data_IF_620239201776
#
_entry.id   IF_620239201776
#
_cell.length_a   1.000
_cell.length_b   1.000
_cell.length_c   1.000
_cell.angle_alpha   90.00
_cell.angle_beta   90.00
_cell.angle_gamma   90.00
#
_symmetry.space_group_name_H-M   'P 1'
#
loop_
_entity.id
_entity.type
_entity.pdbx_description
1 polymer ?
#
# COMPACT_ATOMS: atom_id res chain seq x y z
N UNK A 1 33.94 -61.06 -34.37
CA UNK A 1 32.49 -60.26 -34.83
C UNK A 1 32.03 -59.00 -34.00
N UNK A 2 32.60 -57.91 -34.32
CA UNK A 2 31.56 -56.99 -34.51
C UNK A 2 30.44 -56.47 -33.36
N UNK A 3 31.46 -55.53 -33.02
CA UNK A 3 30.44 -53.84 -32.86
C UNK A 3 29.29 -53.75 -32.06
N UNK A 4 29.35 -53.19 -31.22
CA UNK A 4 28.76 -52.74 -30.15
C UNK A 4 29.00 -51.62 -29.19
N UNK A 5 29.15 -50.41 -28.95
CA UNK A 5 27.35 -49.60 -28.96
C UNK A 5 28.11 -48.22 -28.50
N UNK A 6 27.54 -47.31 -30.07
CA UNK A 6 28.34 -45.68 -29.86
C UNK A 6 27.50 -45.01 -29.09
N UNK A 7 28.01 -44.71 -28.11
CA UNK A 7 26.94 -43.41 -26.82
C UNK A 7 27.36 -41.96 -27.43
N UNK A 8 26.43 -41.62 -28.30
CA UNK A 8 26.27 -40.47 -28.67
C UNK A 8 26.18 -39.26 -27.68
N UNK A 9 27.24 -38.19 -27.24
CA UNK A 9 26.81 -37.35 -26.14
C UNK A 9 26.78 -35.72 -26.82
N UNK A 10 25.89 -35.94 -27.94
CA UNK A 10 25.66 -34.41 -28.02
C UNK A 10 25.23 -33.33 -27.17
N UNK A 11 25.52 -32.60 -26.56
CA UNK A 11 25.20 -31.50 -25.13
C UNK A 11 24.72 -31.03 -26.28
N UNK A 12 23.47 -30.66 -26.23
CA UNK A 12 22.73 -29.77 -26.70
C UNK A 12 22.59 -28.70 -25.84
N UNK A 13 23.63 -27.54 -26.08
CA UNK A 13 23.46 -26.24 -25.69
C UNK A 13 22.01 -25.26 -26.38
N UNK A 14 21.25 -25.52 -25.85
CA UNK A 14 19.61 -24.75 -25.92
C UNK A 14 20.04 -23.31 -25.12
N UNK A 15 20.21 -22.40 -25.51
CA UNK A 15 20.22 -21.03 -24.81
C UNK A 15 18.69 -20.56 -25.28
N UNK A 16 17.89 -20.99 -24.47
CA UNK A 16 16.49 -19.99 -24.53
C UNK A 16 17.23 -18.92 -23.88
N UNK A 17 17.56 -17.76 -24.68
CA UNK A 17 17.34 -16.27 -24.47
C UNK A 17 15.97 -16.21 -24.24
N UNK A 18 15.65 -15.90 -22.83
CA UNK A 18 14.06 -15.58 -21.99
C UNK A 18 13.93 -14.20 -22.78
N UNK A 19 13.52 -13.86 -23.31
CA UNK A 19 12.78 -12.67 -24.35
C UNK A 19 12.31 -11.93 -23.04
N UNK A 20 13.21 -11.22 -22.39
CA UNK A 20 12.27 -10.35 -21.32
C UNK A 20 11.20 -9.79 -22.28
N UNK A 21 10.01 -10.56 -22.43
CA UNK A 21 8.85 -9.30 -22.76
C UNK A 21 8.95 -8.42 -21.97
N UNK A 22 9.20 -7.15 -21.74
CA UNK A 22 8.88 -5.69 -20.97
C UNK A 22 7.05 -6.12 -21.65
N UNK A 23 6.42 -6.61 -20.66
CA UNK A 23 5.30 -6.54 -21.13
C UNK A 23 4.67 -4.68 -20.49
N UNK A 24 3.88 -4.30 -21.32
CA UNK A 24 3.49 -2.88 -21.26
C UNK A 24 2.75 -2.27 -20.06
N UNK A 25 3.51 -2.06 -19.44
CA UNK A 25 3.28 -1.27 -18.13
C UNK A 25 1.76 -0.59 -17.78
N UNK A 26 0.67 -1.50 -17.69
CA UNK A 26 -0.21 -1.04 -16.60
C UNK A 26 -0.46 -0.89 -15.38
N UNK A 27 -0.06 0.33 -14.92
CA UNK A 27 0.19 0.62 -13.95
C UNK A 27 -0.53 0.23 -12.71
N UNK A 28 -0.23 -1.71 -12.38
CA UNK A 28 -0.39 -2.97 -11.02
C UNK A 28 -0.64 -1.90 -9.97
N UNK A 29 -1.61 -1.77 -9.44
CA UNK A 29 -1.95 -1.50 -8.46
C UNK A 29 -0.54 -2.48 -7.38
N UNK A 30 -0.16 -1.56 -6.41
CA UNK A 30 0.61 -2.80 -5.18
C UNK A 30 -0.16 -3.02 -4.08
N UNK A 31 0.09 -4.21 -3.62
CA UNK A 31 -0.55 -4.83 -1.94
C UNK A 31 0.21 -5.63 -1.74
N UNK A 32 1.08 -5.44 -0.66
CA UNK A 32 1.71 -6.40 0.14
C UNK A 32 1.49 -8.17 -0.07
N UNK A 33 2.33 -9.11 -0.52
CA UNK A 33 2.05 -10.49 -0.54
C UNK A 33 1.81 -10.84 1.37
N UNK A 34 0.97 -11.75 1.29
CA UNK A 34 0.40 -12.19 3.02
C UNK A 34 0.12 -10.78 4.02
N UNK A 35 0.02 -10.05 3.32
CA UNK A 35 -0.45 -8.83 4.54
C UNK A 35 -1.53 -9.31 5.04
N UNK A 36 -2.47 -9.97 4.73
CA UNK A 36 -3.92 -10.37 5.81
C UNK A 36 -2.99 -11.34 6.88
N UNK A 37 -2.44 -12.81 6.53
CA UNK A 37 -2.01 -13.21 7.71
C UNK A 37 -0.92 -12.30 8.60
N UNK A 38 -0.59 -11.35 7.89
CA UNK A 38 0.45 -10.53 9.32
C UNK A 38 -1.00 -9.42 10.32
N UNK A 39 -1.88 -9.41 9.41
CA UNK A 39 -2.94 -8.67 10.29
C UNK A 39 -3.71 -9.92 11.40
N UNK A 40 -4.00 -10.97 10.89
CA UNK A 40 -4.21 -12.07 11.85
C UNK A 40 -2.85 -12.05 12.84
N UNK A 41 -2.20 -12.33 12.76
CA UNK A 41 -0.62 -12.20 13.89
C UNK A 41 -0.99 -11.32 14.54
N UNK A 42 -1.70 -9.73 14.04
CA UNK A 42 -1.62 -8.81 14.78
C UNK A 42 -2.66 -8.60 15.85
N UNK A 43 -3.26 -9.79 15.44
CA UNK A 43 -5.21 -9.71 16.10
C UNK A 43 -5.53 -8.50 15.67
N UNK A 44 -5.71 -8.05 14.70
CA UNK A 44 -6.22 -7.15 13.72
C UNK A 44 -7.26 -7.21 12.47
N UNK A 45 -8.23 -6.63 12.25
CA UNK A 45 -9.32 -7.34 11.61
C UNK A 45 -9.18 -5.90 10.46
N UNK A 46 -9.11 -5.99 8.70
CA UNK A 46 -8.91 -4.93 8.16
C UNK A 46 -10.17 -4.16 8.36
N UNK A 47 -10.21 -2.58 8.55
CA UNK A 47 -11.11 -2.12 7.82
C UNK A 47 -11.13 -1.70 6.66
N UNK A 48 -10.51 -1.36 6.06
CA UNK A 48 -9.92 -0.32 4.74
C UNK A 48 -9.03 -0.85 4.03
N UNK A 49 -8.55 -2.11 3.13
CA UNK A 49 -7.44 -1.72 2.22
C UNK A 49 -7.02 -0.12 1.23
N UNK A 50 -5.47 0.43 1.55
CA UNK A 50 -5.60 1.62 0.36
C UNK A 50 -4.68 1.54 0.03
N UNK A 51 -4.06 0.63 -1.65
CA UNK A 51 -3.67 0.31 -1.97
C UNK A 51 -2.87 1.70 -3.07
N UNK A 52 -1.76 1.46 -3.27
CA UNK A 52 -1.70 2.54 -4.09
C UNK A 52 -0.21 1.88 -5.34
N UNK A 53 -0.18 2.45 -6.59
CA UNK A 53 0.85 2.20 -7.49
C UNK A 53 2.36 1.71 -7.05
N UNK A 54 3.00 2.30 -5.38
CA UNK A 54 4.24 2.12 -4.87
C UNK A 54 4.12 1.26 -3.52
N UNK A 55 4.99 1.05 -3.19
CA UNK A 55 5.30 0.75 -1.89
C UNK A 55 5.64 1.77 -0.99
N UNK A 56 5.26 2.03 0.68
CA UNK A 56 4.70 1.07 1.25
C UNK A 56 2.78 0.40 0.93
N UNK A 57 2.77 -0.64 1.24
CA UNK A 57 1.08 -1.00 1.00
C UNK A 57 0.50 -0.72 2.39
N UNK A 58 -0.61 0.27 2.54
CA UNK A 58 -1.10 0.66 3.57
C UNK A 58 -2.68 0.15 3.83
N UNK A 59 -2.72 -0.41 5.23
CA UNK A 59 -4.38 -0.15 5.15
C UNK A 59 -4.79 -0.02 6.55
N UNK A 60 -6.31 0.36 7.10
CA UNK A 60 -6.80 0.44 8.01
C UNK A 60 -7.08 -0.33 8.67
N UNK A 61 -7.28 -1.25 9.89
CA UNK A 61 -7.18 -1.92 10.31
C UNK A 61 -7.58 -2.04 11.98
N UNK A 62 -9.03 -2.76 12.78
CA UNK A 62 -9.08 -2.31 13.92
C UNK A 62 -8.93 -3.38 15.00
N UNK A 63 -8.57 -3.51 16.11
CA UNK A 63 -8.71 -4.35 16.98
C UNK A 63 -9.90 -5.01 17.64
N UNK A 64 -9.79 -5.61 18.43
CA UNK A 64 -11.05 -6.27 18.82
C UNK A 64 -12.35 -5.44 19.81
N UNK A 65 -11.34 -4.23 20.42
CA UNK A 65 -12.01 -3.75 21.08
C UNK A 65 -12.60 -1.92 20.14
N UNK A 66 -12.20 -2.33 19.07
CA UNK A 66 -12.45 -1.14 17.86
C UNK A 66 -12.13 -0.54 17.36
N UNK A 67 -10.58 0.39 17.95
CA UNK A 67 -9.70 0.95 18.13
C UNK A 67 -8.81 0.70 16.86
N UNK A 68 -8.89 1.76 15.79
CA UNK A 68 -8.49 1.61 14.65
C UNK A 68 -6.72 2.34 14.50
N UNK A 69 -5.93 1.42 13.40
CA UNK A 69 -4.89 1.66 13.41
C UNK A 69 -4.66 2.02 11.74
N UNK A 70 -3.76 2.31 11.26
CA UNK A 70 -2.99 2.47 10.23
C UNK A 70 -1.84 1.66 10.32
N UNK A 71 -1.62 0.70 9.34
CA UNK A 71 -0.51 -0.35 9.25
C UNK A 71 0.21 -0.65 8.33
N UNK A 72 1.15 0.10 7.78
CA UNK A 72 2.10 0.45 6.80
C UNK A 72 3.03 -0.95 6.62
N UNK A 73 2.82 -1.37 5.79
CA UNK A 73 3.49 -3.07 5.28
C UNK A 73 4.83 -2.31 4.31
N UNK A 74 5.73 -2.34 4.89
CA UNK A 74 7.03 -2.21 4.29
C UNK A 74 7.84 -2.97 2.92
N UNK A 75 7.61 -4.21 3.71
CA UNK A 75 7.71 -5.77 3.38
C UNK A 75 7.34 -6.56 4.51
N UNK A 76 7.30 -8.01 3.81
CA UNK A 76 6.89 -9.13 4.66
C UNK A 76 7.23 -9.18 6.06
N UNK A 77 8.91 -8.38 6.46
CA UNK A 77 8.50 -8.13 7.53
C UNK A 77 9.09 -7.34 8.35
N UNK A 78 8.61 -6.20 7.75
CA UNK A 78 8.53 -5.00 8.09
C UNK A 78 6.91 -4.36 8.49
N UNK A 79 6.39 -4.11 9.30
CA UNK A 79 4.91 -3.71 9.23
C UNK A 79 4.97 -2.80 10.70
N UNK A 80 4.54 -1.71 10.09
CA UNK A 80 4.57 -0.51 11.50
C UNK A 80 3.03 -0.03 11.66
N UNK A 81 2.83 0.03 12.95
CA UNK A 81 1.68 0.09 13.42
C UNK A 81 1.16 1.80 13.91
N UNK A 82 0.24 2.54 13.60
CA UNK A 82 0.25 3.71 14.36
C UNK A 82 -1.46 4.16 14.77
N UNK A 83 -1.59 4.00 16.10
CA UNK A 83 -2.95 4.45 16.33
C UNK A 83 -3.62 5.05 15.75
N UNK A 84 -4.63 5.31 15.40
CA UNK A 84 -5.46 6.46 14.44
C UNK A 84 -6.62 7.19 15.90
N UNK A 85 -6.51 9.15 16.07
CA UNK A 85 -7.07 9.57 16.70
C UNK A 85 -8.61 9.51 16.61
N UNK A 86 -8.64 9.19 15.27
CA UNK A 86 -10.21 9.50 14.82
C UNK A 86 -10.33 8.06 13.84
N UNK A 87 -11.61 7.49 13.66
CA UNK A 87 -11.74 6.59 12.87
C UNK A 87 -11.58 6.77 11.15
N UNK A 88 -11.53 5.52 10.30
CA UNK A 88 -11.42 5.69 9.09
C UNK A 88 -12.71 6.33 8.50
N UNK A 89 -14.33 5.97 9.09
CA UNK A 89 -15.64 6.81 9.02
C UNK A 89 -15.30 7.77 9.13
N UNK A 90 -15.02 8.74 10.55
CA UNK A 90 -15.02 9.76 10.14
C UNK A 90 -14.21 10.73 9.50
N UNK A 91 -13.05 10.47 9.20
CA UNK A 91 -12.16 10.69 7.73
C UNK A 91 -12.99 11.34 6.51
N UNK A 92 -13.86 9.70 6.26
CA UNK A 92 -14.63 9.94 5.09
C UNK A 92 -15.78 10.95 5.59
N UNK A 93 -16.02 11.15 6.93
CA UNK A 93 -17.16 12.13 6.76
C UNK A 93 -16.78 13.67 6.92
N UNK A 94 -15.33 13.97 7.30
CA UNK A 94 -15.13 15.32 6.86
C UNK A 94 -14.24 15.25 5.75
N UNK A 95 -14.25 14.37 4.72
CA UNK A 95 -14.56 14.67 3.37
C UNK A 95 -15.48 15.38 2.66
N UNK A 96 -16.86 15.11 3.27
CA UNK A 96 -18.05 14.97 2.73
C UNK A 96 -18.18 16.92 3.45
N UNK A 97 -17.91 16.76 4.32
CA UNK A 97 -17.98 18.45 4.96
C UNK A 97 -17.36 19.23 4.45
N UNK A 98 -16.06 18.85 4.22
CA UNK A 98 -15.05 20.17 3.28
C UNK A 98 -15.97 19.67 1.28
N UNK A 99 -17.49 19.17 1.05
CA UNK A 99 -18.10 19.74 0.01
C UNK A 99 -17.94 18.46 -1.00
N UNK A 100 -17.01 17.19 -1.03
CA UNK A 100 -17.37 16.72 -1.63
C UNK A 100 -18.11 15.37 -1.30
N UNK A 101 -19.05 15.53 -2.18
CA UNK A 101 -20.79 14.46 -1.93
C UNK A 101 -20.33 13.33 -2.29
N UNK A 102 -19.96 12.87 -3.49
CA UNK A 102 -19.75 11.70 -3.82
C UNK A 102 -17.89 10.97 -3.98
N UNK A 103 -18.14 10.97 -2.63
CA UNK A 103 -16.65 10.06 -2.33
C UNK A 103 -16.78 8.73 -2.42
N UNK A 104 -15.92 8.46 -3.56
CA UNK A 104 -15.45 7.05 -4.03
C UNK A 104 -14.49 6.96 -2.82
N UNK A 105 -14.13 5.47 -2.41
CA UNK A 105 -13.49 5.16 -1.29
C UNK A 105 -12.28 5.08 -1.66
N UNK A 106 -12.02 4.39 -3.25
CA UNK A 106 -10.89 4.46 -3.87
C UNK A 106 -10.05 5.73 -3.78
N UNK A 107 -10.62 6.67 -3.82
CA UNK A 107 -10.29 8.18 -3.99
C UNK A 107 -9.32 8.96 -2.63
N UNK A 108 -9.28 7.79 -1.27
CA UNK A 108 -8.99 8.19 -0.31
C UNK A 108 -7.76 7.41 0.02
N UNK A 109 -6.71 7.91 0.39
CA UNK A 109 -5.42 7.10 0.62
C UNK A 109 -5.16 7.63 2.05
N UNK A 110 -4.01 6.97 2.45
CA UNK A 110 -3.36 7.52 3.48
C UNK A 110 -1.93 7.28 2.88
N UNK A 111 -0.83 8.16 3.36
CA UNK A 111 0.69 8.19 2.56
C UNK A 111 1.30 8.75 3.98
N UNK A 112 2.87 7.96 2.97
CA UNK A 112 3.47 8.76 4.24
C UNK A 112 4.39 10.07 3.75
N UNK A 113 4.56 10.92 3.89
CA UNK A 113 5.14 11.96 3.63
C UNK A 113 6.05 12.51 4.66
N UNK A 114 7.23 12.87 4.77
CA UNK A 114 8.22 13.48 5.52
C UNK A 114 8.15 12.57 6.57
N UNK A 115 7.76 11.09 6.69
CA UNK A 115 7.93 10.49 8.16
C UNK A 115 6.88 10.34 8.94
N UNK A 116 6.12 11.35 8.01
CA UNK A 116 4.37 11.26 9.04
C UNK A 116 3.42 10.82 7.69
N UNK A 117 2.21 9.85 8.73
CA UNK A 117 1.21 9.79 8.07
C UNK A 117 -0.25 10.81 7.43
N UNK A 118 -0.49 11.06 6.14
CA UNK A 118 -0.90 11.74 6.11
C UNK A 118 -2.49 11.28 4.86
N UNK A 119 -3.70 11.82 5.19
CA UNK A 119 -4.49 11.41 4.76
C UNK A 119 -4.58 12.15 2.93
N UNK A 120 -5.01 11.63 1.86
CA UNK A 120 -4.97 12.04 0.68
C UNK A 120 -6.21 11.92 -0.20
N UNK A 121 -6.93 12.76 -0.29
CA UNK A 121 -8.22 12.87 -0.86
C UNK A 121 -8.05 13.02 -2.35
N UNK A 122 -8.75 12.91 -3.44
CA UNK A 122 -8.26 13.31 -4.25
C UNK A 122 -9.74 13.03 -5.57
N UNK A 123 -10.18 14.12 -6.11
CA UNK A 123 -11.79 14.31 -6.73
C UNK A 123 -11.52 14.09 -8.26
N UNK A 124 -10.23 14.02 -8.28
CA UNK A 124 -10.06 14.21 -10.41
C UNK A 124 -9.56 15.27 -10.66
N UNK A 125 -9.99 16.86 -9.74
CA UNK A 125 -9.82 18.75 -9.84
C UNK A 125 -8.71 18.96 -8.83
N UNK A 126 -8.39 18.03 -7.29
CA UNK A 126 -8.04 18.95 -7.04
C UNK A 126 -7.37 17.26 -5.65
N UNK A 127 -6.31 17.47 -4.82
CA UNK A 127 -5.98 16.78 -3.73
C UNK A 127 -6.38 17.66 -2.32
N UNK A 128 -6.79 16.94 -1.68
CA UNK A 128 -6.75 17.51 -0.36
C UNK A 128 -5.93 16.35 0.44
N UNK A 129 -5.29 17.32 1.30
CA UNK A 129 -4.40 16.22 2.29
C UNK A 129 -4.62 16.67 3.82
N UNK A 130 -5.02 15.62 4.44
CA UNK A 130 -5.30 16.23 5.95
C UNK A 130 -4.57 15.42 6.87
N UNK A 131 -4.15 15.34 7.92
CA UNK A 131 -3.58 15.25 8.98
C UNK A 131 -4.25 13.55 9.43
N UNK A 132 -3.98 12.95 10.45
CA UNK A 132 -4.17 11.67 11.26
C UNK A 132 -5.74 12.21 11.69
N UNK A 133 -5.84 13.20 12.31
CA UNK A 133 -7.64 13.92 13.15
C UNK A 133 -8.18 14.50 12.11
N UNK A 134 -8.05 14.47 10.67
CA UNK A 134 -8.93 15.09 9.59
C UNK A 134 -8.49 16.68 9.58
N UNK A 135 -7.62 17.05 10.10
CA UNK A 135 -7.58 18.84 9.99
C UNK A 135 -6.80 18.98 8.47
N UNK A 136 -7.44 19.88 7.67
CA UNK A 136 -6.40 20.07 6.21
C UNK A 136 -5.27 20.83 6.52
N UNK A 137 -3.92 20.32 5.99
CA UNK A 137 -2.76 20.42 5.62
C UNK A 137 -2.61 21.83 4.44
N UNK A 138 -2.15 22.85 4.43
CA UNK A 138 -1.89 23.72 3.56
C UNK A 138 -0.76 23.34 2.85
N UNK A 139 0.33 22.74 3.57
CA UNK A 139 1.00 22.16 2.71
C UNK A 139 2.04 20.63 3.28
N UNK A 140 1.28 19.79 2.64
CA UNK A 140 1.93 18.23 3.26
C UNK A 140 3.62 17.99 3.47
N UNK A 141 4.30 18.74 2.31
CA UNK A 141 5.67 18.57 1.79
C UNK A 141 6.47 19.35 2.77
N UNK A 142 5.84 20.30 3.47
CA UNK A 142 6.60 21.12 4.90
C UNK A 142 6.95 20.19 5.76
N UNK A 143 8.41 20.33 6.13
CA UNK A 143 8.87 19.71 7.04
C UNK A 143 8.43 20.38 8.17
N UNK A 144 7.21 19.48 9.14
CA UNK A 144 6.80 19.93 11.16
C UNK A 144 8.38 19.71 11.30
N UNK A 145 8.96 21.40 11.67
CA UNK A 145 10.09 21.84 12.24
C UNK A 145 9.81 21.02 14.01
N UNK A 146 9.96 19.87 14.06
CA UNK A 146 9.80 19.58 15.53
C UNK A 146 11.10 20.41 16.21
N UNK A 147 10.41 21.59 16.71
CA UNK A 147 11.26 22.00 18.19
C UNK A 147 11.15 21.45 18.68
N UNK A 148 12.05 20.52 19.26
CA UNK A 148 12.68 19.81 20.55
C UNK A 148 12.71 20.73 21.94
#
# INVERSE_FOLDING_TARGET
MIRMLIFVLTLLLISTACKDISAVTGDKIYIEEGYQQQLIRLKLTEVAALPYFTKPFICVAKDEIGAQYAVVFRSAEKVDTTKLPVSYESILARVKEEGHRDIMKENLHLFEINNELVWSFSDGIGTMYMDLKGEVLTDPFKTSQKTD
#
